data_IF_582386223557
#
_entry.id   IF_582386223557
#
_cell.length_a   1.000
_cell.length_b   1.000
_cell.length_c   1.000
_cell.angle_alpha   90.00
_cell.angle_beta   90.00
_cell.angle_gamma   90.00
#
_symmetry.space_group_name_H-M   'P 1'
#
loop_
_entity.id
_entity.type
_entity.pdbx_description
1 polymer ?
#
# COMPACT_ATOMS: atom_id res chain seq x y z
N UNK A 1 -14.12 2.15 5.22
CA UNK A 1 -13.38 3.31 6.24
C UNK A 1 -14.15 4.31 6.29
N UNK A 2 -14.60 5.01 7.55
CA UNK A 2 -15.14 5.91 7.79
C UNK A 2 -14.05 6.88 7.86
N UNK A 3 -14.26 8.61 6.53
CA UNK A 3 -13.13 9.20 7.14
C UNK A 3 -13.47 10.32 8.65
N UNK A 4 -12.78 10.23 9.36
CA UNK A 4 -13.16 10.74 10.55
C UNK A 4 -11.77 12.31 10.80
N UNK A 5 -11.39 12.40 9.93
CA UNK A 5 -10.55 13.97 9.68
C UNK A 5 -9.23 13.27 9.83
N UNK A 6 -8.24 14.91 10.00
CA UNK A 6 -7.14 14.20 10.36
C UNK A 6 -6.66 14.91 11.56
N UNK A 7 -5.98 13.05 12.45
CA UNK A 7 -5.36 13.42 13.36
C UNK A 7 -3.92 13.05 13.44
N UNK A 8 -3.05 13.48 14.41
CA UNK A 8 -1.47 13.16 14.59
C UNK A 8 -1.30 12.92 15.86
N UNK A 9 -0.12 11.75 15.89
CA UNK A 9 -0.09 11.07 16.68
C UNK A 9 1.58 11.17 17.20
N UNK A 10 2.42 11.49 17.97
CA UNK A 10 4.01 10.92 18.43
C UNK A 10 3.53 10.10 19.28
N UNK A 11 4.76 9.10 18.99
CA UNK A 11 4.92 8.14 20.16
C UNK A 11 6.03 8.20 21.05
N UNK A 12 5.85 8.53 22.40
CA UNK A 12 6.54 8.97 22.92
C UNK A 12 7.59 7.38 24.02
N UNK A 13 8.84 7.49 23.65
CA UNK A 13 9.51 5.79 24.23
C UNK A 13 9.71 5.08 23.12
N UNK A 14 9.00 4.73 21.82
CA UNK A 14 9.17 3.95 20.68
C UNK A 14 10.46 3.67 20.15
N UNK A 15 11.10 2.90 20.82
CA UNK A 15 12.61 2.03 20.44
C UNK A 15 12.82 1.43 18.76
N UNK A 16 11.46 1.14 18.27
CA UNK A 16 11.33 0.31 17.39
C UNK A 16 11.33 -1.81 17.53
N UNK A 17 11.37 -1.96 18.84
CA UNK A 17 11.92 -3.24 19.05
C UNK A 17 10.30 -4.20 19.85
N UNK A 18 10.05 -2.85 21.05
CA UNK A 18 8.58 -3.74 21.81
C UNK A 18 7.40 -1.85 21.59
N UNK A 19 5.87 -2.75 21.75
CA UNK A 19 5.40 -1.55 22.10
C UNK A 19 5.34 -1.67 23.46
N UNK A 20 5.62 -1.82 24.33
CA UNK A 20 5.32 -1.76 25.69
C UNK A 20 6.02 -0.85 26.38
N UNK A 21 5.13 -0.02 27.09
CA UNK A 21 5.51 1.32 27.55
C UNK A 21 5.82 2.49 26.20
N UNK A 22 4.75 1.66 25.35
CA UNK A 22 5.07 2.90 24.09
C UNK A 22 3.94 4.05 24.26
N UNK A 23 3.93 5.28 24.57
CA UNK A 23 2.85 6.09 25.09
C UNK A 23 2.38 6.82 23.75
N UNK A 24 1.23 6.93 23.19
CA UNK A 24 0.96 7.49 22.21
C UNK A 24 0.16 9.25 23.08
N UNK A 25 0.38 10.63 21.95
CA UNK A 25 0.58 11.38 22.24
C UNK A 25 -0.47 12.27 20.82
N UNK A 26 -1.95 12.71 21.24
CA UNK A 26 -2.19 13.72 20.15
C UNK A 26 -1.43 14.77 19.99
N UNK A 27 -0.99 15.53 18.88
CA UNK A 27 -0.52 16.57 18.62
C UNK A 27 -1.43 17.60 17.49
N UNK A 28 -1.26 18.92 17.63
CA UNK A 28 -2.23 19.55 16.67
C UNK A 28 -1.35 19.89 15.37
N UNK A 29 -0.09 19.56 15.60
CA UNK A 29 1.04 20.17 14.16
C UNK A 29 2.31 18.89 14.26
N UNK A 30 2.50 18.68 13.34
CA UNK A 30 4.13 18.49 13.08
C UNK A 30 4.72 19.54 12.02
N UNK A 31 6.33 19.27 12.46
CA UNK A 31 6.90 20.11 11.19
C UNK A 31 6.75 19.64 10.24
N UNK A 32 7.22 20.45 9.23
CA UNK A 32 6.67 20.19 7.42
C UNK A 32 7.73 18.83 7.21
N UNK A 33 8.38 18.14 7.63
CA UNK A 33 9.15 17.05 7.15
C UNK A 33 8.74 16.10 8.01
N UNK A 34 8.32 15.82 9.17
CA UNK A 34 7.18 15.00 9.84
C UNK A 34 6.29 15.02 9.19
N UNK A 35 5.29 15.93 9.09
CA UNK A 35 4.17 15.60 8.13
C UNK A 35 4.48 15.25 7.04
N UNK A 36 5.47 15.43 6.14
CA UNK A 36 5.77 14.27 5.12
C UNK A 36 5.64 12.69 4.71
N UNK A 37 6.89 12.80 6.03
CA UNK A 37 7.08 11.36 6.70
C UNK A 37 6.11 10.99 7.10
N UNK A 38 4.93 11.44 8.02
CA UNK A 38 3.56 10.43 8.43
C UNK A 38 2.62 9.93 7.10
N UNK A 39 2.72 10.66 6.22
CA UNK A 39 1.94 11.06 5.19
C UNK A 39 1.94 9.54 4.22
N UNK A 40 3.52 9.75 3.95
CA UNK A 40 4.23 8.22 3.11
C UNK A 40 4.24 7.34 3.82
N UNK A 41 4.83 7.16 5.31
CA UNK A 41 4.82 5.89 6.43
C UNK A 41 3.11 5.71 5.99
N UNK A 42 2.12 6.50 6.71
CA UNK A 42 0.31 6.02 6.61
C UNK A 42 0.17 5.11 6.19
N UNK A 43 0.71 5.38 4.01
CA UNK A 43 -0.17 5.22 3.34
C UNK A 43 0.17 4.11 3.43
N UNK A 44 1.34 3.55 3.34
CA UNK A 44 2.31 2.21 2.84
C UNK A 44 1.77 1.73 4.17
N UNK A 45 1.79 1.62 5.40
CA UNK A 45 1.34 0.87 6.35
C UNK A 45 -0.08 0.69 6.58
N UNK A 46 -1.15 1.48 5.38
CA UNK A 46 -2.39 1.59 5.29
C UNK A 46 -2.77 0.08 4.13
N UNK A 47 -1.74 0.14 3.08
CA UNK A 47 -1.57 -0.85 1.92
C UNK A 47 -0.95 -2.08 3.02
N UNK A 48 -0.37 -1.84 3.52
CA UNK A 48 -0.06 -3.32 4.47
C UNK A 48 -1.03 -3.90 5.33
N UNK A 49 -1.70 -3.35 5.82
CA UNK A 49 -2.55 -3.43 6.86
C UNK A 49 -3.92 -4.33 6.03
N UNK A 50 -4.26 -3.64 5.03
CA UNK A 50 -4.82 -4.15 4.06
C UNK A 50 -4.58 -5.18 3.53
N UNK A 51 -3.59 -5.31 2.76
CA UNK A 51 -3.01 -6.67 2.44
C UNK A 51 -3.08 -7.87 3.29
N UNK A 52 -2.22 -7.53 4.32
CA UNK A 52 -2.45 -8.90 5.69
C UNK A 52 -3.84 -8.97 6.11
N UNK A 53 -4.92 -7.97 6.08
CA UNK A 53 -6.18 -8.45 6.16
C UNK A 53 -6.94 -9.48 5.13
N UNK A 54 -6.32 -9.40 4.13
CA UNK A 54 -6.95 -10.44 3.02
C UNK A 54 -6.50 -11.67 2.80
N UNK A 55 -5.45 -12.09 3.68
CA UNK A 55 -4.11 -13.08 3.77
C UNK A 55 -3.19 -13.01 2.92
N UNK A 56 -2.75 -11.99 2.22
CA UNK A 56 -1.52 -11.70 1.72
C UNK A 56 -0.33 -11.64 2.49
N UNK A 57 0.52 -12.52 2.35
CA UNK A 57 1.91 -13.02 3.17
C UNK A 57 2.83 -11.46 3.02
N UNK A 58 3.01 -10.90 4.16
CA UNK A 58 4.19 -9.95 4.51
C UNK A 58 5.15 -10.47 5.57
N UNK A 59 6.66 -9.80 5.06
CA UNK A 59 7.18 -9.50 3.75
C UNK A 59 6.86 -10.07 2.77
N UNK A 60 6.13 -9.07 1.40
CA UNK A 60 5.89 -10.31 0.02
C UNK A 60 7.59 -10.64 -0.32
N UNK A 61 8.00 -11.98 -0.84
CA UNK A 61 8.89 -12.62 -1.43
C UNK A 61 9.55 -11.48 -2.19
N UNK A 62 8.56 -10.74 -3.07
CA UNK A 62 8.45 -9.66 -4.47
C UNK A 62 7.94 -8.83 -4.52
N UNK A 63 8.09 -7.84 -4.46
CA UNK A 63 7.28 -6.23 -4.62
C UNK A 63 7.63 -6.55 -6.09
N UNK A 64 6.22 -6.12 -7.55
CA UNK A 64 6.42 -5.97 -8.76
C UNK A 64 5.47 -4.38 -8.73
N UNK A 65 6.37 -3.60 -8.91
CA UNK A 65 5.72 -2.29 -9.42
C UNK A 65 5.53 -2.23 -10.83
N UNK A 66 4.39 -2.57 -11.31
CA UNK A 66 3.98 -2.43 -12.44
C UNK A 66 3.74 -1.08 -12.73
N UNK A 67 4.20 -0.36 -13.70
CA UNK A 67 3.99 1.22 -14.38
C UNK A 67 2.52 1.08 -14.14
N UNK A 68 1.75 2.57 -14.37
CA UNK A 68 0.48 2.43 -13.32
C UNK A 68 -0.33 2.53 -13.84
N UNK A 69 -1.81 3.13 -14.06
CA UNK A 69 -2.99 3.40 -14.40
C UNK A 69 -2.38 3.17 -15.85
N UNK A 70 -1.53 4.20 -16.55
CA UNK A 70 -1.81 4.21 -18.05
C UNK A 70 -1.15 2.97 -18.48
N UNK A 71 -0.57 1.83 -18.49
CA UNK A 71 0.18 1.03 -19.02
C UNK A 71 -1.39 -0.02 -19.23
N UNK A 72 -2.30 -0.22 -18.08
CA UNK A 72 -3.55 -0.72 -17.47
C UNK A 72 -4.92 0.14 -19.02
N UNK A 73 -4.62 1.26 -19.22
CA UNK A 73 -5.76 1.86 -19.77
C UNK A 73 -4.84 1.43 -21.72
N UNK A 74 -3.67 1.58 -21.94
CA UNK A 74 -2.97 1.35 -22.68
C UNK A 74 -3.82 0.10 -23.68
N UNK A 75 -3.36 -1.11 -22.32
CA UNK A 75 -3.87 -2.20 -22.85
C UNK A 75 -5.23 -2.74 -22.96
N UNK A 76 -6.04 -1.85 -22.34
CA UNK A 76 -7.36 -1.90 -22.74
C UNK A 76 -7.91 -1.40 -23.82
N UNK A 77 -7.20 -0.06 -24.22
CA UNK A 77 -7.45 0.60 -25.77
C UNK A 77 -7.04 -0.24 -26.71
N UNK A 78 -5.66 -1.11 -26.64
CA UNK A 78 -5.60 -2.16 -27.40
C UNK A 78 -6.27 -3.24 -27.55
N UNK A 79 -6.60 -3.64 -26.79
CA UNK A 79 -7.57 -4.58 -26.69
C UNK A 79 -9.16 -4.20 -27.10
N UNK A 80 -9.11 -3.39 -26.98
CA UNK A 80 -10.81 -2.23 -27.46
C UNK A 80 -10.62 -2.77 -29.06
N UNK A 81 -9.33 -2.12 -29.12
CA UNK A 81 -9.41 -2.01 -30.82
C UNK A 81 -9.14 -3.17 -31.48
N UNK A 82 -8.58 -4.47 -31.18
CA UNK A 82 -8.05 -5.57 -31.62
C UNK A 82 -9.56 -6.65 -31.37
N UNK A 83 -10.67 -6.00 -30.45
CA UNK A 83 -11.89 -6.80 -30.81
C UNK A 83 -12.76 -6.17 -31.10
N UNK A 84 -12.78 -5.03 -31.77
CA UNK A 84 -13.66 -3.73 -33.06
C UNK A 84 -12.90 -4.92 -33.94
N UNK A 85 -11.50 -5.04 -34.80
CA UNK A 85 -11.03 -5.32 -35.53
C UNK A 85 -11.19 -6.58 -36.30
N UNK A 86 -11.41 -7.74 -34.79
CA UNK A 86 -11.77 -9.45 -35.12
C UNK A 86 -13.77 -9.20 -35.13
N UNK A 87 -14.56 -8.28 -35.29
CA UNK A 87 -15.73 -8.26 -34.92
C UNK A 87 -16.02 -9.22 -34.37
N UNK A 88 -15.35 -9.62 -32.95
CA UNK A 88 -15.54 -10.07 -31.95
C UNK A 88 -14.59 -9.73 -30.52
N UNK A 89 -15.11 -10.12 -29.06
CA UNK A 89 -14.42 -10.51 -27.97
C UNK A 89 -13.10 -11.30 -28.21
N UNK A 90 -11.96 -10.92 -28.02
CA UNK A 90 -10.84 -11.79 -27.96
C UNK A 90 -10.54 -11.40 -25.98
N UNK A 91 -9.87 -12.58 -25.74
CA UNK A 91 -9.12 -13.13 -24.33
C UNK A 91 -8.16 -12.33 -24.73
N UNK A 92 -8.12 -10.96 -23.39
CA UNK A 92 -6.85 -10.21 -22.91
C UNK A 92 -5.19 -11.11 -23.23
N UNK A 93 -5.59 -12.52 -22.65
CA UNK A 93 -4.14 -13.14 -22.51
C UNK A 93 -3.64 -13.06 -23.95
N UNK A 94 -4.66 -13.53 -25.39
CA UNK A 94 -4.13 -13.96 -26.62
C UNK A 94 -2.70 -12.64 -26.94
N UNK A 95 -3.02 -11.75 -26.50
CA UNK A 95 -2.30 -9.83 -26.77
C UNK A 95 -0.55 -10.46 -26.21
N UNK A 96 -0.65 -10.89 -25.07
CA UNK A 96 0.69 -10.99 -24.87
C UNK A 96 1.35 -12.47 -24.53
N UNK A 97 0.14 -13.50 -24.60
CA UNK A 97 0.96 -14.91 -24.42
C UNK A 97 1.87 -15.37 -25.57
N UNK A 98 2.74 -16.10 -25.04
CA UNK A 98 3.87 -16.38 -26.48
C UNK A 98 5.01 -15.00 -26.39
N UNK A 99 4.59 -13.66 -26.33
CA UNK A 99 5.57 -12.79 -26.62
C UNK A 99 5.43 -11.73 -25.22
N UNK A 100 5.40 -11.89 -24.13
CA UNK A 100 5.38 -11.43 -23.03
C UNK A 100 6.80 -10.31 -22.84
N UNK A 101 7.94 -11.29 -23.27
CA UNK A 101 9.49 -10.97 -23.44
C UNK A 101 9.79 -9.86 -24.25
N UNK A 102 8.72 -9.77 -24.92
CA UNK A 102 8.74 -8.67 -26.58
C UNK A 102 7.96 -7.54 -26.06
N UNK A 103 7.65 -7.25 -24.58
CA UNK A 103 6.67 -6.18 -24.57
C UNK A 103 7.24 -5.76 -23.20
N UNK A 104 6.66 -4.33 -23.03
CA UNK A 104 6.82 -4.01 -22.29
C UNK A 104 5.60 -3.91 -21.04
N UNK A 105 4.95 -5.24 -20.64
CA UNK A 105 4.54 -6.34 -20.12
C UNK A 105 5.15 -6.58 -19.07
N UNK A 106 6.86 -6.89 -19.79
CA UNK A 106 7.66 -7.75 -18.62
C UNK A 106 8.72 -6.39 -18.03
N UNK A 107 8.37 -5.46 -18.01
CA UNK A 107 9.15 -4.29 -17.16
C UNK A 107 8.71 -4.59 -15.55
N UNK A 108 9.06 -5.45 -15.08
CA UNK A 108 9.47 -6.00 -13.43
C UNK A 108 10.66 -4.96 -12.54
N UNK A 109 10.26 -3.60 -12.31
CA UNK A 109 10.90 -3.34 -10.94
C UNK A 109 10.66 -4.03 -9.87
N UNK A 110 11.29 -5.16 -9.77
CA UNK A 110 11.04 -6.02 -8.52
C UNK A 110 12.39 -5.53 -7.53
N UNK A 111 11.81 -5.29 -5.95
CA UNK A 111 12.60 -5.24 -5.19
C UNK A 111 12.31 -6.68 -4.05
N UNK A 112 13.56 -7.24 -3.33
CA UNK A 112 13.27 -7.98 -2.41
C UNK A 112 12.89 -7.35 -0.97
N UNK A 113 12.44 -8.28 -0.28
CA UNK A 113 12.17 -7.73 1.02
C UNK A 113 13.16 -6.92 1.98
N UNK A 114 13.18 -5.83 1.96
CA UNK A 114 14.26 -4.78 2.71
C UNK A 114 14.72 -5.45 4.21
N UNK A 115 15.15 -4.64 4.94
CA UNK A 115 16.01 -5.12 6.23
C UNK A 115 15.14 -5.58 7.06
N UNK A 116 15.67 -6.73 7.58
CA UNK A 116 14.47 -6.85 8.79
C UNK A 116 14.34 -6.70 9.93
N UNK A 117 15.17 -5.79 10.56
CA UNK A 117 15.40 -4.76 11.92
C UNK A 117 14.15 -3.78 11.39
N UNK A 118 13.76 -3.32 10.12
CA UNK A 118 12.90 -2.20 9.67
C UNK A 118 11.55 -2.89 9.60
N UNK A 119 11.54 -4.11 8.67
CA UNK A 119 10.19 -4.91 8.79
C UNK A 119 9.77 -5.42 9.92
N UNK A 120 10.41 -5.21 11.23
CA UNK A 120 10.20 -5.35 12.45
C UNK A 120 9.36 -4.52 13.14
N UNK A 121 10.45 -2.65 12.90
CA UNK A 121 9.83 -1.91 13.09
C UNK A 121 8.61 -1.14 13.04
N UNK A 122 8.71 -1.77 11.43
CA UNK A 122 7.11 -1.11 10.68
C UNK A 122 6.03 -1.99 10.80
N UNK A 123 6.36 -3.45 11.44
CA UNK A 123 5.21 -4.18 11.71
C UNK A 123 4.78 -3.60 13.19
N UNK A 124 5.45 -3.23 14.27
CA UNK A 124 4.83 -2.42 15.38
C UNK A 124 4.26 -1.41 15.37
N UNK A 125 4.43 -0.18 14.14
CA UNK A 125 4.29 0.47 14.22
C UNK A 125 2.40 0.64 13.18
N UNK A 126 2.65 -0.08 12.38
CA UNK A 126 1.26 -1.02 11.69
C UNK A 126 -0.02 -0.79 12.87
N UNK A 127 0.59 -2.24 13.70
CA UNK A 127 -0.05 -2.64 15.06
C UNK A 127 -1.10 -1.45 15.69
N UNK A 128 0.13 -0.39 16.15
CA UNK A 128 -0.14 0.67 16.63
C UNK A 128 -1.42 1.55 16.13
N UNK A 129 -1.10 2.03 14.69
CA UNK A 129 -1.92 2.74 14.28
C UNK A 129 -2.99 2.31 13.54
N UNK A 130 -3.73 0.97 13.89
CA UNK A 130 -4.62 0.23 13.55
C UNK A 130 -5.16 0.39 14.79
N UNK A 131 -4.81 0.20 16.28
CA UNK A 131 -5.26 0.57 17.15
C UNK A 131 -5.63 1.80 17.34
N UNK A 132 -5.09 3.08 16.99
CA UNK A 132 -5.23 4.07 17.16
C UNK A 132 -6.55 4.55 15.86
N UNK A 133 -6.28 4.08 15.17
CA UNK A 133 -7.57 3.94 14.01
C UNK A 133 -8.61 3.71 14.21
N UNK A 134 -8.41 2.44 15.05
CA UNK A 134 -10.04 1.72 15.51
C UNK A 134 -10.66 2.78 16.79
N UNK A 135 -10.13 3.24 17.72
CA UNK A 135 -10.33 3.95 18.69
C UNK A 135 -10.78 5.24 18.44
N UNK A 136 -10.20 5.84 16.76
CA UNK A 136 -11.01 7.19 16.52
C UNK A 136 -12.20 7.06 15.61
N UNK A 137 -12.60 5.68 15.36
CA UNK A 137 -13.79 5.10 14.62
C UNK A 137 -14.47 4.87 15.67
N UNK A 138 -14.19 4.70 16.76
CA UNK A 138 -15.19 4.47 17.80
C UNK A 138 -15.78 5.48 18.59
N UNK A 139 -14.71 6.62 18.49
CA UNK A 139 -14.79 7.75 18.94
C UNK A 139 -15.24 8.63 18.36
N UNK A 140 -15.77 8.72 16.83
CA UNK A 140 -15.95 9.75 16.13
C UNK A 140 -16.69 9.39 14.75
N UNK A 141 -17.02 8.12 14.90
CA UNK A 141 -17.32 7.15 13.77
C UNK A 141 -19.08 7.43 13.94
N UNK A 142 -19.62 8.30 12.87
CA UNK A 142 -21.31 7.74 13.46
C UNK A 142 -21.58 6.41 13.32
N UNK A 143 -22.41 6.38 14.44
CA UNK A 143 -23.57 5.28 14.10
C UNK A 143 -24.52 5.32 13.61
#
# INVERSE_FOLDING_TARGET
MIAVGFHRYTLENFNGHTLDGVKECEVAEFDAASEVRALVEGQFLSMRAHAEGFGMPCPPKRIIATDSASMGAALRAAHGWLCNRKGKFVAISSMYTGRLEKTSLNCKLSASAGDQQLVSKYTLLMKKRVEIENRLVQKLGRT
#
